data_IF_045370682083
#
_entry.id   IF_045370682083
#
_cell.length_a   1.000
_cell.length_b   1.000
_cell.length_c   1.000
_cell.angle_alpha   90.00
_cell.angle_beta   90.00
_cell.angle_gamma   90.00
#
_symmetry.space_group_name_H-M   'P 1'
#
loop_
_entity.id
_entity.type
_entity.pdbx_description
1 polymer ?
#
# COMPACT_ATOMS: atom_id res chain seq x y z
N UNK A 1 -27.81 -27.00 26.22
CA UNK A 1 -28.04 -26.43 24.90
C UNK A 1 -28.12 -25.08 25.00
N UNK A 2 -28.65 -24.18 25.86
CA UNK A 2 -28.47 -23.01 26.14
C UNK A 2 -27.34 -22.20 26.19
N UNK A 3 -26.57 -22.65 26.82
CA UNK A 3 -24.83 -21.75 26.52
C UNK A 3 -23.99 -22.02 25.35
N UNK A 4 -24.56 -22.51 24.22
CA UNK A 4 -23.47 -22.93 22.87
C UNK A 4 -24.27 -21.81 22.16
N UNK A 5 -25.53 -21.13 22.49
CA UNK A 5 -25.92 -20.29 21.40
C UNK A 5 -25.55 -18.90 21.87
N UNK A 6 -25.44 -19.29 22.90
CA UNK A 6 -24.43 -17.24 23.47
C UNK A 6 -22.97 -17.54 22.95
N UNK A 7 -22.23 -18.31 22.99
CA UNK A 7 -21.27 -18.54 22.36
C UNK A 7 -20.92 -18.07 20.92
N UNK A 8 -21.63 -18.86 20.63
CA UNK A 8 -22.50 -18.48 18.70
C UNK A 8 -22.53 -16.86 18.80
N UNK A 9 -23.23 -16.33 19.50
CA UNK A 9 -23.24 -14.51 19.04
C UNK A 9 -22.32 -13.96 19.47
N UNK A 10 -21.76 -14.77 20.74
CA UNK A 10 -20.39 -14.38 20.79
C UNK A 10 -19.27 -13.61 19.73
N UNK A 11 -18.84 -15.37 18.84
CA UNK A 11 -18.17 -14.98 17.93
C UNK A 11 -18.42 -14.16 17.20
N UNK A 12 -20.10 -13.96 16.49
CA UNK A 12 -20.45 -13.13 15.55
C UNK A 12 -20.78 -11.75 15.88
N UNK A 13 -20.57 -11.20 16.87
CA UNK A 13 -20.50 -9.95 18.06
C UNK A 13 -18.98 -9.55 17.43
N UNK A 14 -17.82 -10.48 17.60
CA UNK A 14 -16.41 -10.02 17.76
C UNK A 14 -15.77 -9.65 16.23
N UNK A 15 -16.37 -9.88 15.11
CA UNK A 15 -16.63 -10.16 14.02
C UNK A 15 -16.99 -8.35 13.36
N UNK A 16 -17.60 -7.03 13.97
CA UNK A 16 -17.51 -5.98 13.90
C UNK A 16 -16.20 -5.48 14.57
N UNK A 17 -14.94 -6.43 13.58
CA UNK A 17 -13.66 -5.67 14.05
C UNK A 17 -13.70 -4.34 12.80
N UNK A 18 -13.86 -3.39 12.76
CA UNK A 18 -13.80 -2.21 12.48
C UNK A 18 -13.29 -2.23 10.90
N UNK A 19 -14.73 -2.79 9.46
CA UNK A 19 -14.26 -2.66 8.34
C UNK A 19 -14.25 -1.54 7.82
N UNK A 20 -12.75 -1.02 8.31
CA UNK A 20 -12.42 0.10 7.38
C UNK A 20 -12.59 -0.09 5.57
N UNK A 21 -13.23 1.07 5.03
CA UNK A 21 -13.29 0.84 3.24
C UNK A 21 -12.09 1.19 2.87
N UNK A 22 -11.98 0.78 2.11
CA UNK A 22 -9.88 0.54 0.84
C UNK A 22 -10.04 2.25 0.75
N UNK A 23 -11.20 3.17 1.00
CA UNK A 23 -10.53 4.53 0.80
C UNK A 23 -10.15 4.83 2.17
N UNK A 24 -10.64 4.64 3.35
CA UNK A 24 -10.38 4.85 4.95
C UNK A 24 -8.65 4.04 4.85
N UNK A 25 -8.90 2.98 4.49
CA UNK A 25 -7.19 2.52 4.50
C UNK A 25 -6.23 3.05 3.89
N UNK A 26 -6.39 3.34 2.34
CA UNK A 26 -5.79 4.30 1.61
C UNK A 26 -5.48 5.50 2.65
N UNK A 27 -6.65 6.46 3.11
CA UNK A 27 -6.30 7.60 3.53
C UNK A 27 -5.58 7.54 4.64
N UNK A 28 -5.38 6.27 5.57
CA UNK A 28 -5.04 6.07 7.06
C UNK A 28 -3.60 5.95 6.37
N UNK A 29 -3.19 5.02 5.52
CA UNK A 29 -1.81 5.02 4.64
C UNK A 29 -1.08 6.28 4.41
N UNK A 30 -2.17 6.98 3.44
CA UNK A 30 -1.30 8.21 3.30
C UNK A 30 -1.05 9.54 4.30
N UNK A 31 -1.99 9.21 5.23
CA UNK A 31 -1.66 10.14 6.66
C UNK A 31 -0.45 9.99 7.58
N UNK A 32 -0.33 8.56 7.84
CA UNK A 32 0.88 7.73 8.46
C UNK A 32 2.05 7.12 7.88
N UNK A 33 2.17 7.29 6.34
CA UNK A 33 3.44 6.43 6.22
C UNK A 33 4.50 7.57 5.53
N UNK A 34 4.19 8.93 5.87
CA UNK A 34 4.90 9.82 5.36
C UNK A 34 6.43 9.67 6.80
N UNK A 35 7.28 10.23 6.40
CA UNK A 35 8.33 11.21 7.16
C UNK A 35 8.02 12.20 8.12
N UNK A 36 8.29 12.70 9.03
CA UNK A 36 8.28 14.17 9.64
C UNK A 36 9.61 14.82 8.55
N UNK A 37 9.41 15.76 8.02
CA UNK A 37 9.74 16.92 7.39
C UNK A 37 9.72 16.21 5.54
N UNK A 38 9.03 15.25 5.14
CA UNK A 38 9.53 14.45 3.67
C UNK A 38 8.69 15.60 3.08
N UNK A 39 9.01 15.84 1.56
CA UNK A 39 8.74 16.98 0.56
C UNK A 39 7.37 15.93 -0.05
N UNK A 40 7.17 15.09 0.25
CA UNK A 40 6.36 14.02 -0.82
C UNK A 40 5.28 13.12 0.31
N UNK A 41 3.74 13.01 -0.37
CA UNK A 41 3.32 11.82 0.00
C UNK A 41 2.96 10.72 -0.65
N UNK A 42 2.76 9.44 0.25
CA UNK A 42 2.50 8.34 -0.90
C UNK A 42 1.31 7.92 -0.61
N UNK A 43 0.60 7.61 -1.17
CA UNK A 43 -0.96 7.59 -1.90
C UNK A 43 -0.79 6.00 -2.11
N UNK A 44 -1.79 5.02 -1.71
CA UNK A 44 -2.63 4.08 -2.22
C UNK A 44 -3.97 3.89 -3.04
N UNK A 45 -3.61 3.67 -3.97
CA UNK A 45 -5.42 3.89 -4.97
C UNK A 45 -5.84 2.43 -6.06
N UNK A 46 -6.93 2.04 -5.90
CA UNK A 46 -6.95 1.16 -6.67
C UNK A 46 -7.91 1.34 -7.65
N UNK A 47 -7.96 1.45 -8.73
CA UNK A 47 -8.69 1.45 -10.09
C UNK A 47 -9.11 0.93 -10.68
N UNK A 48 -10.50 0.71 -10.21
CA UNK A 48 -11.68 0.18 -10.52
C UNK A 48 -11.47 -0.72 -12.12
N UNK A 49 -11.64 0.77 -13.39
CA UNK A 49 -11.56 0.49 -13.92
C UNK A 49 -10.33 -0.38 -15.32
N UNK A 50 -9.14 -0.34 -14.53
CA UNK A 50 -8.02 -0.62 -15.00
C UNK A 50 -7.35 -2.15 -14.29
N UNK A 51 -8.27 -2.19 -13.57
CA UNK A 51 -8.15 -3.21 -12.12
C UNK A 51 -6.44 -3.10 -11.94
N UNK A 52 -6.11 -1.37 -11.88
CA UNK A 52 -4.63 -1.76 -11.39
C UNK A 52 -4.54 -0.63 -10.01
N UNK A 53 -3.23 -1.31 -9.49
CA UNK A 53 -2.63 -0.38 -8.32
C UNK A 53 -2.12 0.77 -8.60
N UNK A 54 -2.49 2.14 -8.41
CA UNK A 54 -1.58 3.11 -8.39
C UNK A 54 -0.93 3.31 -6.98
N UNK A 55 0.08 3.45 -6.69
CA UNK A 55 1.20 4.16 -6.12
C UNK A 55 1.31 5.32 -6.83
N UNK A 56 1.01 6.69 -5.80
CA UNK A 56 1.53 7.64 -5.75
C UNK A 56 2.77 8.63 -5.21
N UNK A 57 3.22 9.11 -5.28
CA UNK A 57 4.63 9.63 -4.52
C UNK A 57 4.15 11.49 -5.23
N UNK A 58 3.55 11.72 -3.88
CA UNK A 58 3.01 13.05 -4.43
C UNK A 58 3.69 14.25 -4.19
N UNK A 59 4.96 14.81 -4.92
CA UNK A 59 5.42 15.80 -4.48
C UNK A 59 4.57 17.20 -3.54
N UNK A 60 5.22 17.62 -2.88
CA UNK A 60 4.84 19.42 -2.19
C UNK A 60 5.68 20.17 -3.11
N UNK A 61 5.58 21.26 -2.66
CA UNK A 61 5.75 22.49 -3.48
C UNK A 61 7.00 23.10 -3.54
N UNK A 62 8.12 23.62 -4.52
CA UNK A 62 6.91 24.29 -5.38
C UNK A 62 6.57 23.58 -6.61
N UNK A 63 6.60 22.03 -6.81
CA UNK A 63 6.03 21.18 -7.60
C UNK A 63 5.04 20.41 -7.67
N UNK A 64 4.08 20.91 -7.81
CA UNK A 64 2.25 19.90 -7.76
C UNK A 64 2.41 18.66 -8.67
N UNK A 65 3.60 17.91 -9.01
CA UNK A 65 3.29 16.64 -9.84
C UNK A 65 3.32 15.43 -8.38
N UNK A 66 2.82 14.32 -9.10
CA UNK A 66 2.98 13.00 -8.40
C UNK A 66 3.71 12.20 -9.66
N UNK A 67 4.29 11.34 -9.13
CA UNK A 67 4.82 10.10 -9.51
C UNK A 67 3.77 8.76 -9.43
N UNK A 68 3.70 8.18 -10.48
CA UNK A 68 2.12 7.57 -10.58
C UNK A 68 3.21 5.75 -11.35
N UNK A 69 3.27 4.76 -10.00
CA UNK A 69 3.20 3.48 -10.18
C UNK A 69 2.23 2.69 -10.48
N UNK A 70 2.06 2.04 -11.68
CA UNK A 70 1.02 1.27 -11.75
C UNK A 70 1.53 -0.13 -11.68
N UNK A 71 1.17 -0.82 -11.22
CA UNK A 71 0.89 -2.47 -10.76
C UNK A 71 -0.03 -3.30 -10.89
N UNK A 72 -0.30 -4.45 -11.18
CA UNK A 72 -0.93 -5.33 -11.04
C UNK A 72 -1.02 -5.80 -10.06
N UNK A 73 -2.25 -5.68 -9.14
CA UNK A 73 -2.07 -6.22 -7.25
C UNK A 73 -1.98 -7.66 -7.40
N UNK A 74 -2.33 -8.41 -8.64
CA UNK A 74 -2.28 -9.67 -8.16
C UNK A 74 -0.72 -10.13 -8.38
N UNK A 75 -0.09 -9.40 -8.69
CA UNK A 75 1.38 -10.20 -9.16
C UNK A 75 2.29 -9.90 -7.17
N UNK A 76 1.41 -9.22 -7.18
CA UNK A 76 1.86 -8.91 -4.99
C UNK A 76 1.97 -10.56 -4.28
N UNK A 77 2.92 -10.91 -3.95
CA UNK A 77 2.73 -11.75 -3.28
C UNK A 77 3.07 -11.81 -1.70
N UNK A 78 3.94 -11.10 -1.71
CA UNK A 78 3.86 -10.97 0.02
C UNK A 78 4.35 -9.15 0.37
N UNK A 79 4.57 -8.41 1.28
CA UNK A 79 5.02 -7.58 1.88
C UNK A 79 5.79 -7.48 3.85
N UNK A 80 7.13 -7.05 3.20
CA UNK A 80 8.41 -7.53 4.26
C UNK A 80 8.10 -6.20 4.47
N UNK A 81 8.94 -6.17 5.51
CA UNK A 81 10.06 -4.77 6.34
C UNK A 81 11.58 -5.21 5.66
N UNK A 82 11.91 -4.59 5.40
CA UNK A 82 13.55 -4.07 5.19
C UNK A 82 14.24 -2.77 6.52
N UNK A 83 15.31 -3.25 6.43
CA UNK A 83 15.84 -2.51 7.24
C UNK A 83 17.21 -1.82 6.66
N UNK A 84 17.01 -0.45 5.68
CA UNK A 84 18.49 -0.30 4.67
C UNK A 84 19.27 0.10 5.40
N UNK A 85 20.03 0.65 6.76
CA UNK A 85 20.86 0.28 7.50
C UNK A 85 20.66 0.80 8.86
N UNK A 86 21.76 0.21 9.37
CA UNK A 86 21.95 0.79 11.18
C UNK A 86 21.44 2.23 11.65
N UNK A 87 21.60 2.89 10.65
CA UNK A 87 21.39 4.54 10.91
C UNK A 87 19.81 5.03 10.19
N UNK A 88 19.08 4.22 8.86
CA UNK A 88 18.39 4.40 8.26
C UNK A 88 16.97 3.99 8.48
N UNK A 89 15.70 4.35 8.59
CA UNK A 89 14.45 4.12 8.90
C UNK A 89 14.16 2.92 8.30
N UNK A 90 13.46 2.23 8.53
CA UNK A 90 12.68 0.87 8.15
C UNK A 90 12.01 1.44 6.62
N UNK A 91 12.06 0.35 6.11
CA UNK A 91 10.96 0.79 4.54
C UNK A 91 10.49 -0.57 4.76
N UNK A 92 8.93 -0.76 3.57
CA UNK A 92 8.10 -1.86 4.07
C UNK A 92 8.60 -1.70 1.91
N UNK A 93 8.35 -3.29 1.79
CA UNK A 93 8.76 -3.79 0.37
C UNK A 93 7.50 -4.36 -0.25
N UNK A 94 6.79 -4.47 -1.20
CA UNK A 94 5.89 -4.89 -1.64
C UNK A 94 6.90 -5.80 -2.41
N UNK A 95 6.53 -7.21 -2.63
CA UNK A 95 7.42 -8.24 -3.16
C UNK A 95 6.75 -8.97 -3.78
N UNK A 96 6.81 -8.85 -5.30
CA UNK A 96 6.55 -9.77 -6.46
C UNK A 96 6.46 -11.16 -6.55
N UNK A 97 5.92 -11.53 -6.70
CA UNK A 97 5.57 -13.13 -7.58
C UNK A 97 6.78 -13.35 -8.30
N UNK A 98 7.55 -14.98 -8.49
CA UNK A 98 8.44 -15.29 -9.32
C UNK A 98 8.28 -14.46 -10.78
N UNK A 99 8.08 -14.25 -11.07
CA UNK A 99 7.76 -13.66 -12.43
C UNK A 99 7.68 -11.67 -12.56
N UNK A 100 7.89 -11.51 -11.82
CA UNK A 100 7.70 -9.97 -11.41
C UNK A 100 6.00 -9.40 -11.44
N UNK A 101 6.16 -8.18 -11.97
CA UNK A 101 5.29 -7.50 -11.90
C UNK A 101 5.49 -6.54 -13.17
N UNK A 102 4.62 -6.43 -14.49
CA UNK A 102 4.98 -5.36 -15.31
C UNK A 102 4.71 -3.92 -14.90
N UNK A 103 5.38 -3.15 -14.48
CA UNK A 103 5.17 -1.64 -14.14
C UNK A 103 4.98 -0.55 -14.89
N UNK A 104 4.14 0.54 -15.18
CA UNK A 104 4.16 1.43 -15.57
C UNK A 104 4.44 2.73 -14.87
N UNK A 105 5.24 3.40 -15.24
CA UNK A 105 5.56 4.83 -14.68
C UNK A 105 5.94 5.76 -15.04
N UNK A 106 5.07 6.46 -14.74
CA UNK A 106 4.87 8.16 -14.82
C UNK A 106 4.92 9.22 -14.27
N UNK A 107 4.76 10.56 -15.05
CA UNK A 107 4.55 11.96 -14.13
C UNK A 107 3.46 12.33 -14.27
N UNK A 108 2.28 12.45 -13.69
CA UNK A 108 1.04 13.47 -13.74
C UNK A 108 0.99 14.51 -12.62
N UNK A 109 -0.21 15.35 -12.93
CA UNK A 109 -0.46 17.08 -12.36
C UNK A 109 -1.16 16.63 -11.16
N UNK A 110 -1.05 16.56 -10.64
CA UNK A 110 -1.41 17.36 -8.99
C UNK A 110 -2.86 17.66 -9.34
N UNK A 111 -3.50 18.13 -9.79
CA UNK A 111 -4.41 19.24 -9.70
C UNK A 111 -5.48 19.11 -10.93
N UNK A 112 -5.68 17.91 -11.72
CA UNK A 112 -6.35 17.64 -12.92
C UNK A 112 -6.11 16.14 -13.82
N UNK A 113 -7.63 16.04 -14.08
CA UNK A 113 -7.99 15.08 -14.68
C UNK A 113 -7.69 14.60 -15.76
N UNK A 114 -6.17 15.48 -16.46
CA UNK A 114 -5.08 15.96 -17.78
C UNK A 114 -4.12 15.51 -17.31
N UNK A 115 -3.67 13.90 -17.65
CA UNK A 115 -2.46 13.25 -17.56
C UNK A 115 -1.91 14.02 -18.43
N UNK A 116 -0.80 15.24 -18.09
CA UNK A 116 -0.07 15.27 -19.45
C UNK A 116 1.62 14.25 -19.24
N UNK A 117 0.80 13.34 -19.43
CA UNK A 117 2.34 12.19 -19.38
C UNK A 117 3.32 12.33 -20.42
N UNK A 118 4.48 13.16 -19.62
CA UNK A 118 5.30 13.36 -20.36
C UNK A 118 6.31 12.00 -21.19
N UNK A 119 6.31 10.69 -20.33
CA UNK A 119 7.06 9.44 -20.98
C UNK A 119 6.38 8.69 -19.80
N UNK A 120 5.92 7.72 -20.66
CA UNK A 120 5.34 6.34 -19.64
C UNK A 120 6.85 4.79 -19.71
N UNK A 121 7.32 4.38 -18.56
CA UNK A 121 8.64 3.77 -18.46
C UNK A 121 7.58 2.65 -18.25
N UNK A 122 7.67 1.57 -18.89
CA UNK A 122 7.27 -0.10 -18.93
C UNK A 122 8.37 -1.06 -18.35
N UNK A 123 8.86 -1.53 -17.22
CA UNK A 123 9.58 -2.47 -16.95
C UNK A 123 8.84 -3.21 -16.03
N UNK A 124 9.39 -4.50 -15.78
CA UNK A 124 9.54 -5.49 -15.29
C UNK A 124 10.73 -5.09 -13.80
N UNK A 125 9.22 -5.76 -12.75
CA UNK A 125 9.85 -5.23 -11.27
C UNK A 125 9.87 -6.62 -10.75
N UNK A 126 10.22 -7.63 -9.09
CA UNK A 126 10.43 -8.33 -8.62
C UNK A 126 10.09 -7.14 -7.37
N UNK A 127 10.34 -6.18 -7.23
CA UNK A 127 9.99 -5.54 -5.78
C UNK A 127 9.75 -4.20 -6.04
N UNK A 128 9.07 -3.42 -4.99
CA UNK A 128 8.44 -2.42 -5.04
C UNK A 128 8.78 -1.47 -3.57
N UNK A 129 9.61 -0.48 -3.30
CA UNK A 129 9.47 0.29 -1.96
C UNK A 129 7.83 0.54 -1.56
N UNK A 130 7.70 0.43 -0.77
CA UNK A 130 6.38 1.43 0.39
C UNK A 130 7.09 2.32 1.41
N UNK A 131 7.01 3.55 1.06
CA UNK A 131 6.96 4.19 2.42
C UNK A 131 6.92 3.63 3.87
N UNK A 132 7.44 3.33 4.71
CA UNK A 132 6.77 3.31 6.38
C UNK A 132 7.77 3.79 7.38
N UNK A 133 8.15 5.33 6.86
CA UNK A 133 9.09 5.68 7.64
C UNK A 133 8.86 6.03 9.14
N UNK A 134 9.64 5.48 10.03
CA UNK A 134 9.27 5.68 11.44
C UNK A 134 10.03 3.89 12.09
N UNK A 135 9.71 4.19 13.18
CA UNK A 135 10.12 3.02 14.06
C UNK A 135 9.52 1.97 13.90
N UNK A 136 10.05 0.58 14.58
CA UNK A 136 9.55 -0.55 13.67
C UNK A 136 8.20 -0.98 14.20
N UNK A 137 7.82 -0.54 15.13
CA UNK A 137 6.09 -0.63 15.52
C UNK A 137 5.16 0.13 14.74
N UNK A 138 5.95 1.57 14.26
CA UNK A 138 5.01 2.04 13.33
C UNK A 138 5.29 1.38 12.11
N UNK A 139 6.47 0.88 11.47
CA UNK A 139 6.75 0.03 10.08
C UNK A 139 5.46 -1.23 10.13
N UNK A 140 5.31 -1.58 11.03
CA UNK A 140 4.88 -2.88 11.00
C UNK A 140 3.89 -2.71 11.06
N UNK A 141 2.91 -1.18 11.87
CA UNK A 141 1.45 -0.90 11.83
C UNK A 141 1.06 -0.87 10.03
N UNK A 142 1.91 0.28 9.89
CA UNK A 142 1.86 0.36 8.24
C UNK A 142 1.78 -0.78 7.50
N UNK A 143 2.55 -1.70 7.60
CA UNK A 143 2.73 -2.88 6.99
C UNK A 143 1.24 -3.48 7.06
N UNK A 144 0.60 -3.65 8.29
CA UNK A 144 -0.48 -4.16 8.31
C UNK A 144 -1.57 -3.90 7.25
N UNK A 145 -1.88 -2.42 7.54
CA UNK A 145 -2.70 -1.69 6.54
C UNK A 145 -2.39 -1.79 5.14
N UNK A 146 -1.62 -2.06 4.75
CA UNK A 146 -1.17 -2.29 3.10
C UNK A 146 -1.93 -3.49 3.03
N UNK A 147 -1.50 -4.66 3.90
CA UNK A 147 -2.13 -6.46 4.05
C UNK A 147 -3.53 -5.92 3.40
N UNK A 148 -3.95 -5.53 4.63
CA UNK A 148 -5.36 -4.78 4.80
C UNK A 148 -6.10 -4.85 3.50
N UNK A 149 -5.52 -3.86 2.96
CA UNK A 149 -5.80 -2.98 1.76
C UNK A 149 -5.98 -4.03 0.69
N UNK A 150 -4.93 -5.13 0.22
CA UNK A 150 -4.63 -5.79 -0.14
C UNK A 150 -5.99 -7.03 -0.47
N UNK A 151 -6.15 -7.44 1.31
CA UNK A 151 -7.24 -8.26 1.31
C UNK A 151 -8.71 -7.56 0.99
N UNK A 152 -9.08 -6.99 1.55
CA UNK A 152 -10.20 -6.11 0.67
C UNK A 152 -10.20 -6.14 -0.61
N UNK A 153 -9.24 -5.75 -1.41
CA UNK A 153 -9.51 -6.47 -2.97
C UNK A 153 -9.52 -7.82 -3.23
N UNK A 154 -9.79 -8.35 -2.12
CA UNK A 154 -9.94 -10.15 -2.59
C UNK A 154 -8.42 -10.31 -2.64
N UNK A 155 -7.67 -10.13 -2.74
CA UNK A 155 -6.37 -10.18 -3.28
C UNK A 155 -5.16 -10.66 -1.72
N UNK A 156 -4.80 -12.27 -2.41
CA UNK A 156 -4.01 -13.10 -1.17
C UNK A 156 -2.60 -12.54 -0.96
N UNK A 157 -2.46 -11.45 -0.08
CA UNK A 157 -1.10 -11.21 0.15
C UNK A 157 -0.18 -11.80 2.16
N UNK A 158 1.07 -12.49 1.41
CA UNK A 158 1.06 -12.76 2.91
C UNK A 158 2.25 -11.91 3.41
N UNK A 159 2.49 -11.88 4.89
CA UNK A 159 3.18 -11.32 5.83
C UNK A 159 4.76 -11.85 5.45
N UNK A 160 5.79 -11.18 4.85
CA UNK A 160 7.17 -11.37 4.23
C UNK A 160 8.23 -11.65 5.36
N UNK A 161 7.63 -11.40 6.28
CA UNK A 161 8.97 -11.21 7.52
C UNK A 161 8.72 -12.46 8.46
N UNK A 162 7.81 -13.20 8.15
CA UNK A 162 7.43 -14.45 8.86
C UNK A 162 7.00 -15.26 7.85
N UNK A 163 8.62 -16.00 7.73
CA UNK A 163 8.73 -17.49 7.06
C UNK A 163 9.03 -18.33 8.01
#
# INVERSE_FOLDING_TARGET
MKNKIFLMSLLIVSQFGYSQTLEETSNWIENNAGAPNSLFSNTVVYNQQTNKLLLYKNYSAPFKFRKVTEIDPKDVNSISLYSENKKGGLRGILNFKKGGSNTKIYLANNDTRVTKVNKVDEKQLYAFPILAEGNLDHAKRIKKYYINYFQQLGIAVKDGDNL
#
